data_IF_071658986125
#
_entry.id   IF_071658986125
#
_cell.length_a   1.000
_cell.length_b   1.000
_cell.length_c   1.000
_cell.angle_alpha   90.00
_cell.angle_beta   90.00
_cell.angle_gamma   90.00
#
_symmetry.space_group_name_H-M   'P 1'
#
loop_
_entity.id
_entity.type
_entity.pdbx_description
1 polymer ?
#
# COMPACT_ATOMS: atom_id res chain seq x y z
N UNK A 1 22.32 10.38 -8.93
CA UNK A 1 23.25 11.04 -10.31
C UNK A 1 23.98 12.21 -9.95
N UNK A 2 25.49 11.88 -10.68
CA UNK A 2 26.33 12.98 -10.69
C UNK A 2 27.15 12.50 -9.32
N UNK A 3 27.21 11.91 -8.89
CA UNK A 3 28.56 11.39 -7.63
C UNK A 3 27.85 11.79 -5.97
N UNK A 4 26.81 12.86 -6.12
CA UNK A 4 25.90 13.15 -5.30
C UNK A 4 25.90 12.39 -3.96
N UNK A 5 26.11 12.07 -3.02
CA UNK A 5 26.14 11.59 -1.55
C UNK A 5 24.67 11.67 -1.22
N UNK A 6 23.91 10.92 -1.07
CA UNK A 6 22.89 10.39 -0.36
C UNK A 6 22.61 9.93 0.84
N UNK A 7 21.87 9.96 2.22
CA UNK A 7 21.59 8.98 3.33
C UNK A 7 20.55 8.04 2.86
N UNK A 8 20.52 6.85 3.57
CA UNK A 8 19.20 5.95 3.16
C UNK A 8 18.67 5.33 4.30
N UNK A 9 17.65 5.29 4.57
CA UNK A 9 17.07 4.25 5.72
C UNK A 9 16.55 3.42 4.68
N UNK A 10 16.54 2.03 5.18
CA UNK A 10 16.06 0.98 4.37
C UNK A 10 15.09 -0.04 5.64
N UNK A 11 14.14 -0.04 5.23
CA UNK A 11 13.20 -1.07 6.32
C UNK A 11 12.99 -0.63 7.54
N UNK A 12 12.09 0.94 7.49
CA UNK A 12 11.79 1.35 8.42
C UNK A 12 10.28 0.98 8.72
N UNK A 13 9.63 0.43 10.08
CA UNK A 13 8.17 -0.18 10.20
C UNK A 13 7.61 0.92 10.91
N UNK A 14 6.49 0.57 10.08
CA UNK A 14 5.76 2.30 9.65
C UNK A 14 4.11 1.78 10.39
N UNK A 15 4.02 0.72 10.60
CA UNK A 15 2.73 -0.46 10.95
C UNK A 15 3.21 -1.42 11.59
N UNK A 16 2.13 -2.03 12.83
CA UNK A 16 2.61 -3.94 13.37
C UNK A 16 2.46 -4.62 12.08
N UNK A 17 3.21 -5.25 12.25
CA UNK A 17 3.23 -6.91 11.40
C UNK A 17 1.63 -7.50 11.15
N UNK A 18 0.98 -7.23 10.35
CA UNK A 18 -0.31 -8.05 9.63
C UNK A 18 -0.43 -9.64 10.02
N UNK A 19 0.18 -9.53 11.44
CA UNK A 19 0.38 -11.61 11.53
C UNK A 19 -0.95 -11.87 12.24
N UNK A 20 -0.78 -13.01 12.00
CA UNK A 20 -2.01 -14.09 12.87
C UNK A 20 -3.54 -13.23 12.49
N UNK A 21 -4.01 -12.76 13.61
CA UNK A 21 -5.45 -12.01 14.07
C UNK A 21 -5.14 -10.60 13.00
N UNK A 22 -4.19 -9.83 12.64
CA UNK A 22 -4.29 -9.00 12.53
C UNK A 22 -3.87 -9.22 10.71
N UNK A 23 -3.84 -10.72 10.67
CA UNK A 23 -4.04 -10.41 9.11
C UNK A 23 -6.10 -10.21 8.31
N UNK A 24 -6.05 -9.33 7.20
CA UNK A 24 -7.02 -9.00 7.03
C UNK A 24 -7.54 -7.99 7.61
N UNK A 25 -7.00 -7.57 8.77
CA UNK A 25 -7.39 -6.07 9.72
C UNK A 25 -7.15 -4.71 8.75
N UNK A 26 -7.63 -4.01 9.13
CA UNK A 26 -6.67 -3.02 9.06
C UNK A 26 -5.22 -2.70 9.79
N UNK A 27 -4.15 -2.11 8.93
CA UNK A 27 -3.54 -1.55 9.73
C UNK A 27 -3.23 -1.00 11.10
N UNK A 28 -2.60 -1.28 12.06
CA UNK A 28 -1.75 -0.88 13.55
C UNK A 28 -1.08 -0.18 13.30
N UNK A 29 -1.14 1.01 13.62
CA UNK A 29 0.38 2.23 14.59
C UNK A 29 1.43 1.52 15.14
N UNK A 30 2.15 1.55 14.62
CA UNK A 30 3.10 0.76 15.98
C UNK A 30 3.42 1.69 17.41
N UNK A 31 3.51 1.08 18.27
CA UNK A 31 4.54 1.72 19.64
C UNK A 31 5.06 1.97 19.74
N UNK A 32 5.83 3.16 20.20
CA UNK A 32 7.85 3.17 20.32
C UNK A 32 8.05 2.09 20.84
N UNK A 33 9.34 1.70 20.49
CA UNK A 33 10.35 0.65 21.00
C UNK A 33 11.30 1.26 21.50
N UNK A 34 12.19 0.25 22.46
CA UNK A 34 13.38 0.79 23.07
C UNK A 34 14.66 0.06 21.88
N UNK A 35 15.62 1.21 21.79
CA UNK A 35 16.48 0.78 21.07
C UNK A 35 16.59 1.34 19.85
N UNK A 36 17.82 1.34 19.25
CA UNK A 36 18.13 1.93 17.70
C UNK A 36 17.82 0.64 16.69
N UNK A 37 16.95 1.06 15.87
CA UNK A 37 16.99 0.25 14.79
C UNK A 37 17.78 0.21 13.98
N UNK A 38 18.80 -0.63 13.01
CA UNK A 38 19.32 -1.28 11.75
C UNK A 38 18.61 -0.81 10.82
N UNK A 39 18.09 0.43 9.94
CA UNK A 39 18.08 0.60 9.38
C UNK A 39 18.79 0.43 7.81
N UNK A 40 19.98 -0.08 7.46
CA UNK A 40 20.67 -0.47 6.34
C UNK A 40 20.28 -2.03 5.57
N UNK A 41 19.63 -2.71 5.95
CA UNK A 41 19.13 -3.93 5.54
C UNK A 41 17.96 -4.12 4.69
N UNK A 42 18.07 -4.87 4.17
CA UNK A 42 16.86 -4.97 2.57
C UNK A 42 15.77 -5.77 3.84
N UNK A 43 14.71 -5.27 3.03
CA UNK A 43 13.51 -5.57 4.45
C UNK A 43 12.40 -5.97 3.12
N UNK A 44 11.42 -7.19 3.56
CA UNK A 44 11.10 -7.96 3.01
C UNK A 44 9.48 -6.94 2.40
N UNK A 45 9.75 -8.03 0.81
CA UNK A 45 8.71 -7.51 0.13
C UNK A 45 6.92 -8.23 0.43
N UNK A 46 5.69 -7.66 0.29
CA UNK A 46 4.98 -7.93 0.70
C UNK A 46 4.56 -9.40 0.32
N UNK A 47 3.71 -10.33 0.17
CA UNK A 47 3.55 -11.71 -0.11
C UNK A 47 2.95 -11.73 -1.22
N UNK A 48 3.50 -11.93 -2.38
CA UNK A 48 3.10 -11.77 -4.22
C UNK A 48 3.59 -13.01 -5.11
N UNK A 49 2.95 -12.58 -6.04
CA UNK A 49 3.82 -14.04 -6.73
C UNK A 49 5.12 -13.33 -7.59
N UNK A 50 6.42 -14.52 -7.60
CA UNK A 50 7.57 -13.63 -8.28
C UNK A 50 7.20 -14.26 -9.89
N UNK A 51 7.18 -13.49 -10.63
CA UNK A 51 7.19 -13.79 -12.03
C UNK A 51 8.34 -14.17 -13.07
N UNK A 52 9.37 -13.50 -12.01
CA UNK A 52 10.74 -13.77 -12.54
C UNK A 52 11.56 -14.78 -12.55
N UNK A 53 10.74 -15.99 -11.76
CA UNK A 53 11.27 -17.04 -11.15
C UNK A 53 10.30 -17.82 -11.77
N UNK A 54 10.94 -18.29 -13.35
CA UNK A 54 10.11 -19.44 -13.62
C UNK A 54 10.05 -20.60 -13.83
N UNK A 55 11.53 -20.86 -12.88
CA UNK A 55 11.49 -22.05 -12.88
C UNK A 55 11.28 -23.00 -11.71
N UNK A 56 11.02 -22.06 -10.63
CA UNK A 56 10.23 -22.34 -9.39
C UNK A 56 9.07 -22.83 -9.43
N UNK A 57 8.93 -24.11 -8.86
CA UNK A 57 7.15 -24.81 -8.89
C UNK A 57 6.64 -24.13 -7.56
N UNK A 58 7.37 -23.09 -7.03
CA UNK A 58 6.66 -22.31 -5.59
C UNK A 58 6.92 -20.85 -6.15
N UNK A 59 6.30 -20.36 -6.93
CA UNK A 59 6.58 -18.76 -7.32
C UNK A 59 6.01 -17.94 -6.39
N UNK A 60 5.99 -18.04 -5.62
CA UNK A 60 5.61 -17.14 -3.90
C UNK A 60 7.19 -16.65 -3.20
N UNK A 61 7.31 -15.24 -2.87
CA UNK A 61 7.99 -14.63 -2.68
C UNK A 61 7.57 -13.79 -1.45
N UNK A 62 8.35 -13.24 -0.34
CA UNK A 62 7.73 -11.96 0.59
C UNK A 62 7.48 -12.86 1.59
N UNK A 63 7.21 -12.16 2.78
CA UNK A 63 6.33 -11.90 4.34
C UNK A 63 5.59 -11.24 4.53
N UNK A 64 4.26 -11.77 5.16
CA UNK A 64 3.54 -10.82 5.37
C UNK A 64 4.03 -9.65 6.57
N UNK A 65 4.69 -9.69 7.33
CA UNK A 65 5.67 -8.68 7.84
C UNK A 65 6.63 -7.80 6.58
N UNK A 66 5.30 -7.00 5.82
CA UNK A 66 6.18 -6.27 5.00
C UNK A 66 5.89 -4.75 4.83
N UNK A 67 5.07 -4.52 6.01
CA UNK A 67 4.92 -2.63 6.24
C UNK A 67 5.67 -2.00 6.65
N UNK A 68 6.82 -1.91 5.47
CA UNK A 68 7.83 -1.05 5.96
C UNK A 68 8.17 0.07 4.77
N UNK A 69 8.44 1.29 4.88
CA UNK A 69 8.96 2.08 3.95
C UNK A 69 10.46 2.68 4.56
N UNK A 70 11.16 3.20 2.92
CA UNK A 70 12.36 3.88 2.85
C UNK A 70 12.13 5.24 2.95
N UNK A 71 13.37 5.67 3.71
CA UNK A 71 13.62 7.18 3.34
C UNK A 71 14.92 7.37 2.65
N UNK A 72 15.04 8.31 1.74
CA UNK A 72 16.35 8.69 1.34
C UNK A 72 16.57 10.52 1.74
N UNK A 73 17.21 10.97 2.10
CA UNK A 73 17.63 12.52 2.18
C UNK A 73 18.84 12.84 1.63
N UNK A 74 18.89 14.25 0.88
CA UNK A 74 19.77 15.05 0.88
C UNK A 74 20.94 15.10 2.54
N UNK A 75 20.85 15.26 3.14
CA UNK A 75 21.14 15.98 4.56
C UNK A 75 20.22 15.55 5.70
N UNK A 76 20.53 15.01 6.79
CA UNK A 76 20.03 14.77 7.89
C UNK A 76 20.41 16.36 8.89
N UNK A 77 19.59 16.27 9.30
CA UNK A 77 19.85 17.69 10.25
C UNK A 77 20.39 17.19 11.42
N UNK A 78 21.98 17.67 11.72
CA UNK A 78 22.68 17.18 12.66
C UNK A 78 22.39 18.38 14.38
N UNK A 79 21.78 19.37 13.97
CA UNK A 79 21.50 20.13 14.99
C UNK A 79 20.35 20.87 14.90
N UNK A 80 19.29 21.25 16.08
CA UNK A 80 17.90 21.84 16.05
C UNK A 80 18.18 23.27 14.88
N UNK A 81 19.58 23.83 14.65
CA UNK A 81 19.71 24.96 14.11
C UNK A 81 19.84 25.08 12.55
N UNK A 82 20.09 23.52 12.02
CA UNK A 82 19.65 23.43 10.98
C UNK A 82 18.28 23.57 10.06
N UNK A 83 18.46 24.76 9.78
CA UNK A 83 17.15 25.28 9.16
C UNK A 83 16.73 24.08 7.79
N UNK A 84 16.97 22.92 7.47
CA UNK A 84 16.85 21.88 6.46
C UNK A 84 15.20 21.87 6.36
N UNK A 85 14.46 22.00 5.55
CA UNK A 85 12.94 21.87 5.41
C UNK A 85 12.87 21.27 3.77
N UNK A 86 13.15 19.91 3.62
CA UNK A 86 13.11 19.43 1.71
C UNK A 86 11.72 19.71 1.51
N UNK A 87 11.06 19.83 0.31
CA UNK A 87 9.89 18.75 0.24
C UNK A 87 9.96 17.37 -0.03
N UNK A 88 8.50 16.95 -0.12
CA UNK A 88 9.05 15.71 0.26
C UNK A 88 8.09 15.00 -0.36
N UNK A 89 8.93 14.04 -0.89
CA UNK A 89 8.19 12.94 -2.48
C UNK A 89 7.89 11.74 -1.78
N UNK A 90 6.67 11.31 -1.76
CA UNK A 90 6.03 9.84 -1.04
C UNK A 90 5.48 9.01 -2.20
N UNK A 91 6.50 8.02 -2.41
CA UNK A 91 6.52 7.48 -4.06
C UNK A 91 5.80 6.10 -3.48
N UNK A 92 5.01 5.44 -4.33
CA UNK A 92 3.94 4.48 -3.98
C UNK A 92 3.95 3.64 -4.94
N UNK A 93 4.39 2.83 -5.64
CA UNK A 93 4.44 1.61 -6.33
C UNK A 93 3.34 0.79 -7.03
N UNK A 94 3.41 0.78 -8.10
CA UNK A 94 2.45 0.00 -9.00
C UNK A 94 2.49 -1.33 -9.14
N UNK A 95 2.01 -2.40 -10.07
CA UNK A 95 1.99 -4.07 -10.19
C UNK A 95 0.60 -4.35 -9.75
N UNK A 96 -0.56 -3.43 -10.26
CA UNK A 96 -1.76 -3.86 -10.49
C UNK A 96 -2.73 -4.26 -9.08
N UNK A 97 -1.74 -3.72 -8.07
CA UNK A 97 -2.50 -4.17 -6.65
C UNK A 97 -1.76 -5.53 -6.06
N UNK A 98 -0.90 -6.40 -7.07
CA UNK A 98 -1.21 -7.90 -6.63
C UNK A 98 0.64 -8.23 -6.45
N UNK A 99 1.36 -6.95 -7.10
CA UNK A 99 2.95 -7.07 -7.35
C UNK A 99 3.54 -5.67 -6.92
N UNK A 100 4.60 -6.27 -6.72
CA UNK A 100 5.56 -4.74 -6.67
C UNK A 100 6.31 -4.82 -5.40
N UNK A 101 6.87 -3.88 -5.11
CA UNK A 101 7.71 -3.42 -3.86
C UNK A 101 8.80 -2.01 -3.80
N UNK A 102 8.53 -1.48 -2.72
CA UNK A 102 9.64 -0.01 -2.41
C UNK A 102 11.25 -0.14 -2.10
N UNK A 103 11.47 -1.81 -2.16
CA UNK A 103 12.89 -2.05 -2.36
C UNK A 103 13.71 -2.05 -2.73
N UNK A 104 14.82 -1.24 -2.49
CA UNK A 104 15.98 -0.63 -2.09
C UNK A 104 16.24 -1.70 -3.93
N UNK A 105 16.27 -2.27 -4.26
CA UNK A 105 16.73 -3.48 -5.87
C UNK A 105 15.54 -2.86 -7.12
N UNK A 106 14.52 -2.75 -6.13
CA UNK A 106 13.31 -2.32 -6.91
C UNK A 106 13.07 -1.01 -7.85
N UNK A 107 12.87 -0.39 -7.00
CA UNK A 107 12.39 1.24 -6.73
C UNK A 107 13.85 1.93 -6.21
N UNK A 108 15.01 2.17 -6.40
CA UNK A 108 16.30 2.75 -6.14
C UNK A 108 16.07 4.01 -6.22
N UNK A 109 16.70 5.18 -5.43
CA UNK A 109 16.62 6.48 -5.04
C UNK A 109 17.33 7.08 -6.68
N UNK A 110 18.13 6.32 -7.03
CA UNK A 110 18.89 6.83 -7.99
C UNK A 110 18.46 7.07 -9.29
N UNK A 111 16.95 6.53 -9.44
CA UNK A 111 16.09 6.55 -10.59
C UNK A 111 14.66 7.91 -10.45
N UNK A 112 14.81 8.03 -8.91
CA UNK A 112 13.93 9.02 -8.55
C UNK A 112 14.53 10.49 -7.89
N UNK A 113 15.62 10.69 -7.86
CA UNK A 113 16.44 11.65 -7.03
C UNK A 113 17.13 12.23 -8.04
N UNK A 114 16.75 13.45 -8.35
CA UNK A 114 17.79 14.25 -9.18
C UNK A 114 17.55 15.93 -8.85
N UNK A 115 17.21 15.87 -7.86
CA UNK A 115 16.58 17.52 -6.99
C UNK A 115 16.93 16.94 -5.29
N UNK A 116 16.79 18.28 -4.38
CA UNK A 116 16.84 18.49 -3.18
C UNK A 116 15.70 18.41 -2.55
N UNK A 117 15.07 16.65 -2.68
CA UNK A 117 14.42 16.26 -2.15
C UNK A 117 13.91 15.44 -1.17
N UNK A 118 13.27 14.92 0.24
CA UNK A 118 13.30 13.81 0.75
C UNK A 118 12.31 12.71 -0.34
N UNK A 119 12.96 11.76 -0.48
CA UNK A 119 11.90 10.35 -0.78
C UNK A 119 12.00 9.55 -0.08
N UNK A 120 10.43 8.93 0.18
CA UNK A 120 9.84 8.46 1.32
C UNK A 120 9.38 7.07 -0.16
N UNK A 121 9.88 5.90 -0.26
CA UNK A 121 9.38 4.62 -0.55
C UNK A 121 8.34 3.86 0.38
N UNK A 122 7.06 3.38 -0.24
CA UNK A 122 6.54 2.51 0.74
C UNK A 122 5.81 1.32 0.04
N UNK A 123 5.80 0.04 1.04
CA UNK A 123 5.24 -1.14 0.78
C UNK A 123 3.65 -1.19 1.46
N UNK A 124 2.93 -1.50 0.84
CA UNK A 124 1.65 -1.64 1.02
C UNK A 124 1.03 -3.65 1.04
N UNK A 125 0.11 -3.80 1.58
CA UNK A 125 -0.39 -5.16 1.44
C UNK A 125 -0.93 -5.55 0.09
N UNK A 126 -0.45 -6.54 -0.50
CA UNK A 126 -1.22 -6.39 -2.47
C UNK A 126 -2.75 -7.92 -1.83
N UNK A 127 -2.68 -7.83 -2.76
CA UNK A 127 -3.78 -9.29 -3.34
C UNK A 127 -4.85 -9.20 -2.42
N UNK A 128 -5.16 -10.24 -2.31
CA UNK A 128 -6.12 -10.51 -1.44
C UNK A 128 -5.68 -10.53 -0.17
N UNK A 129 -4.64 -10.59 0.90
CA UNK A 129 -4.16 -9.62 2.29
C UNK A 129 -4.34 -8.47 2.07
N UNK A 130 -4.61 -7.45 0.80
CA UNK A 130 -4.52 -6.43 0.89
C UNK A 130 -6.30 -5.57 0.49
N UNK A 131 -6.48 -6.49 0.19
CA UNK A 131 -8.05 -5.77 -0.85
C UNK A 131 -9.19 -6.90 -0.46
N UNK A 132 -9.09 -8.01 -0.49
CA UNK A 132 -10.45 -9.25 -0.18
C UNK A 132 -11.19 -8.07 1.11
N UNK A 133 -12.51 -8.58 0.47
CA UNK A 133 -13.65 -7.50 1.59
C UNK A 133 -14.88 -8.28 1.14
N UNK A 134 -15.49 -8.64 2.32
CA UNK A 134 -16.81 -9.20 2.82
C UNK A 134 -17.69 -8.38 2.56
N UNK A 135 -17.67 -6.94 2.65
CA UNK A 135 -18.42 -5.75 2.24
C UNK A 135 -18.95 -5.51 3.95
N UNK A 136 -18.67 -6.13 4.53
CA UNK A 136 -18.77 -5.56 6.28
C UNK A 136 -17.31 -5.16 6.88
N UNK A 137 -17.55 -5.11 8.28
CA UNK A 137 -16.69 -4.73 8.88
C UNK A 137 -15.59 -5.99 9.21
N UNK A 138 -15.56 -7.48 8.82
CA UNK A 138 -14.85 -8.86 9.14
C UNK A 138 -13.89 -8.53 8.42
N UNK A 139 -13.72 -8.58 7.09
CA UNK A 139 -12.96 -8.22 6.22
C UNK A 139 -13.50 -7.03 5.81
N UNK A 140 -12.77 -5.73 5.91
CA UNK A 140 -13.04 -4.71 5.61
C UNK A 140 -12.26 -4.06 4.60
N UNK A 141 -12.42 -3.84 3.28
CA UNK A 141 -12.06 -3.42 2.21
C UNK A 141 -10.98 -1.99 1.80
N UNK A 142 -10.08 -2.41 1.14
CA UNK A 142 -9.10 -1.37 1.11
C UNK A 142 -7.77 -1.40 1.97
N UNK A 143 -7.81 -2.51 2.87
CA UNK A 143 -6.54 -2.21 3.73
C UNK A 143 -5.23 -1.84 3.20
N UNK A 144 -4.78 -2.74 1.92
CA UNK A 144 -3.99 -1.71 0.91
C UNK A 144 -3.46 -0.22 0.83
N UNK A 145 -4.85 0.27 0.65
CA UNK A 145 -5.08 1.39 0.79
C UNK A 145 -4.86 2.12 1.77
N UNK A 146 -5.53 1.65 3.22
CA UNK A 146 -5.28 1.84 4.59
C UNK A 146 -3.48 1.94 4.84
N UNK A 147 -2.91 1.04 4.49
CA UNK A 147 -1.79 0.89 4.91
C UNK A 147 -1.01 2.18 4.24
N UNK A 148 -1.20 2.72 3.14
CA UNK A 148 -0.52 3.76 2.32
C UNK A 148 -1.11 4.92 3.39
N UNK A 149 -2.15 5.06 4.00
CA UNK A 149 -2.84 6.39 4.33
C UNK A 149 -2.11 6.27 6.12
N UNK A 150 -1.74 5.02 6.66
CA UNK A 150 -0.85 5.27 8.29
C UNK A 150 0.53 5.22 8.34
N UNK A 151 1.35 4.84 6.55
CA UNK A 151 2.42 5.61 6.41
C UNK A 151 2.38 7.14 5.72
N UNK A 152 1.40 7.60 5.22
CA UNK A 152 1.22 9.10 5.05
C UNK A 152 1.56 9.92 6.53
N UNK A 153 0.66 9.56 7.58
CA UNK A 153 0.65 9.73 9.15
C UNK A 153 2.51 9.20 9.43
N UNK A 154 2.57 8.42 9.71
CA UNK A 154 4.01 8.58 10.01
C UNK A 154 5.26 9.36 9.01
N UNK A 155 5.07 9.69 7.91
CA UNK A 155 5.46 10.63 7.11
C UNK A 155 4.99 11.86 7.99
N UNK A 156 4.33 12.31 8.15
CA UNK A 156 3.85 13.21 9.06
C UNK A 156 4.14 13.72 10.21
N UNK A 157 4.34 12.50 10.79
CA UNK A 157 5.02 12.79 12.48
C UNK A 157 6.14 12.55 12.48
N UNK A 158 7.00 12.02 11.32
CA UNK A 158 8.63 11.63 11.62
C UNK A 158 9.34 12.69 10.51
N UNK A 159 8.76 12.84 9.36
CA UNK A 159 9.72 13.01 8.15
C UNK A 159 10.65 14.23 8.43
N UNK A 160 10.55 14.97 9.56
CA UNK A 160 10.87 16.59 9.75
C UNK A 160 12.60 15.88 10.12
N UNK A 161 12.45 14.86 11.28
CA UNK A 161 13.80 14.25 11.59
C UNK A 161 14.98 13.63 10.17
N UNK A 162 14.65 13.92 9.44
CA UNK A 162 15.33 12.98 8.32
C UNK A 162 15.86 13.84 7.17
N UNK A 163 14.88 15.90 7.79
CA UNK A 163 15.32 17.22 7.03
C UNK A 163 14.16 17.56 5.87
N UNK A 164 12.62 16.21 5.84
CA UNK A 164 11.61 16.73 5.06
C UNK A 164 10.79 17.67 6.06
N UNK A 165 10.29 18.27 4.82
CA UNK A 165 8.49 19.79 5.42
C UNK A 165 7.91 18.54 5.29
N UNK A 166 6.66 18.54 6.79
CA UNK A 166 6.05 17.58 6.95
C UNK A 166 4.33 18.21 6.33
N UNK A 167 4.86 19.79 5.83
CA UNK A 167 3.78 20.06 5.28
C UNK A 167 3.57 20.81 3.86
N UNK A 168 4.63 20.23 3.08
CA UNK A 168 5.02 20.65 1.45
C UNK A 168 4.90 18.21 1.18
N UNK A 169 3.95 17.44 1.37
CA UNK A 169 4.01 16.21 1.08
C UNK A 169 3.50 16.55 -0.36
N UNK A 170 4.15 15.72 -1.86
CA UNK A 170 3.43 15.55 -2.68
C UNK A 170 3.86 14.14 -2.58
N UNK A 171 2.32 12.89 -2.81
CA UNK A 171 2.19 11.85 -3.62
C UNK A 171 2.72 11.23 -4.87
N UNK A 172 3.06 10.20 -5.23
CA UNK A 172 3.57 10.47 -6.75
C UNK A 172 3.37 8.50 -6.51
N UNK A 173 3.06 8.07 -7.97
CA UNK A 173 2.87 6.99 -8.25
C UNK A 173 2.32 5.96 -9.61
N UNK A 174 2.63 5.20 -9.89
CA UNK A 174 2.46 4.84 -11.70
C UNK A 174 1.56 3.27 -11.30
N UNK A 175 0.60 3.33 -12.26
CA UNK A 175 -0.66 2.39 -12.47
C UNK A 175 -0.97 1.98 -11.10
N UNK A 176 -1.13 0.82 -10.79
CA UNK A 176 -1.84 0.74 -9.60
C UNK A 176 -1.21 1.91 -8.72
N UNK A 177 -0.53 2.06 -8.53
CA UNK A 177 0.44 3.38 -7.55
C UNK A 177 -0.35 4.89 -7.99
N UNK A 178 -0.65 5.10 -9.00
CA UNK A 178 -1.11 6.13 -9.63
C UNK A 178 -2.46 6.36 -9.12
N UNK A 179 -3.63 5.31 -9.62
CA UNK A 179 -4.60 5.02 -9.35
C UNK A 179 -4.68 4.67 -7.42
N UNK A 180 -3.64 4.36 -6.57
CA UNK A 180 -3.94 4.94 -5.35
C UNK A 180 -3.70 6.55 -4.92
N UNK A 181 -2.46 6.85 -5.55
CA UNK A 181 -2.69 8.21 -5.50
C UNK A 181 -3.82 9.16 -5.61
N UNK A 182 -4.18 8.62 -6.95
CA UNK A 182 -6.30 8.99 -7.12
C UNK A 182 -6.89 8.91 -6.17
N UNK A 183 -7.21 7.58 -5.59
CA UNK A 183 -7.71 7.35 -4.38
C UNK A 183 -7.69 8.48 -3.06
N UNK A 184 -6.48 8.29 -2.72
CA UNK A 184 -5.98 9.45 -1.38
C UNK A 184 -6.21 10.47 -1.54
N UNK A 185 -5.91 11.35 -3.15
CA UNK A 185 -6.46 12.52 -2.71
C UNK A 185 -8.25 13.00 -2.93
N UNK A 186 -8.81 11.95 -2.99
CA UNK A 186 -10.26 11.93 -2.67
C UNK A 186 -10.94 11.44 -0.89
N UNK A 187 -9.96 10.24 -0.40
CA UNK A 187 -10.59 10.10 0.67
C UNK A 187 -10.12 11.31 1.77
N UNK A 188 -11.22 11.22 2.48
CA UNK A 188 -10.98 12.20 4.09
C UNK A 188 -10.22 11.82 5.54
N UNK A 189 -9.52 10.63 5.14
CA UNK A 189 -8.70 9.83 5.96
C UNK A 189 -7.40 10.50 5.47
N UNK A 190 -7.01 11.10 4.39
CA UNK A 190 -5.76 12.20 3.95
C UNK A 190 -5.89 13.37 4.05
N UNK A 191 -7.01 13.99 4.71
CA UNK A 191 -6.75 15.20 4.58
C UNK A 191 -5.67 16.27 5.77
N UNK A 192 -5.59 16.50 5.00
CA UNK A 192 -4.14 18.02 5.84
C UNK A 192 -3.14 16.53 5.67
N UNK A 193 -2.87 15.39 5.28
CA UNK A 193 -1.57 14.79 5.19
C UNK A 193 -0.84 14.96 3.43
N UNK A 194 -1.67 15.61 2.17
CA UNK A 194 -0.75 15.50 1.05
C UNK A 194 -1.54 17.06 0.75
N UNK A 195 -0.25 17.53 -0.11
CA UNK A 195 -0.27 18.90 -0.79
C UNK A 195 -0.60 18.92 -1.99
N UNK A 196 0.38 18.02 -2.46
CA UNK A 196 0.23 17.70 -4.31
C UNK A 196 0.13 16.63 -4.54
N UNK A 197 -0.38 16.41 -5.65
CA UNK A 197 -0.14 14.73 -6.13
C UNK A 197 0.27 14.84 -7.87
N UNK A 198 1.17 13.72 -7.80
CA UNK A 198 0.97 13.15 -9.55
C UNK A 198 0.71 11.48 -9.66
N UNK A 199 -0.14 11.85 -10.56
CA UNK A 199 -0.61 10.91 -10.88
C UNK A 199 -0.26 10.45 -12.64
N UNK A 200 0.46 8.65 -12.48
CA UNK A 200 1.11 8.55 -13.49
C UNK A 200 0.40 7.08 -14.62
N UNK A 201 -0.36 7.54 -15.13
CA UNK A 201 -0.87 6.18 -16.16
C UNK A 201 -2.31 5.06 -15.01
N UNK A 202 -2.43 5.95 -14.03
CA UNK A 202 -3.56 5.56 -13.07
C UNK A 202 -4.72 5.86 -12.41
N UNK A 203 -5.99 5.43 -12.77
CA UNK A 203 -7.14 6.72 -12.12
C UNK A 203 -7.98 5.49 -11.22
N UNK A 204 -8.73 6.21 -10.42
CA UNK A 204 -9.75 5.31 -9.84
C UNK A 204 -10.94 4.87 -10.75
N UNK A 205 -11.17 5.46 -11.76
CA UNK A 205 -12.42 5.21 -12.84
C UNK A 205 -11.58 4.18 -13.75
N UNK A 206 -10.91 3.78 -13.54
CA UNK A 206 -9.59 2.23 -14.39
C UNK A 206 -10.51 1.32 -14.24
N UNK A 207 -10.76 0.58 -15.27
CA UNK A 207 -11.29 -1.23 -14.65
C UNK A 207 -10.82 -2.08 -13.50
N UNK A 208 -9.13 -2.21 -13.57
CA UNK A 208 -8.17 -2.21 -12.86
C UNK A 208 -7.82 -1.75 -11.50
N UNK A 209 -9.00 -0.71 -11.26
CA UNK A 209 -8.67 0.22 -9.88
C UNK A 209 -10.16 0.41 -8.97
N UNK A 210 -11.60 -0.41 -9.62
CA UNK A 210 -12.51 -0.22 -9.03
C UNK A 210 -13.16 -1.93 -9.04
N UNK A 211 -14.05 -2.09 -8.30
CA UNK A 211 -14.86 -3.59 -8.05
C UNK A 211 -16.38 -3.10 -7.27
N UNK A 212 -17.57 -3.60 -7.67
CA UNK A 212 -18.51 -3.23 -7.18
C UNK A 212 -18.36 -3.75 -5.70
N UNK A 213 -19.32 -3.25 -5.36
CA UNK A 213 -19.76 -3.99 -3.34
C UNK A 213 -19.97 -5.52 -3.69
N UNK A 214 -20.93 -5.85 -4.65
CA UNK A 214 -21.98 -6.68 -4.27
C UNK A 214 -20.66 -8.07 -5.22
N UNK A 215 -19.72 -7.28 -6.23
CA UNK A 215 -18.78 -8.57 -6.65
C UNK A 215 -17.80 -8.99 -5.60
N UNK A 216 -17.36 -7.69 -4.85
CA UNK A 216 -16.64 -8.32 -3.85
C UNK A 216 -16.63 -9.32 -3.18
N UNK A 217 -18.19 -9.23 -2.64
CA UNK A 217 -18.45 -10.25 -1.67
C UNK A 217 -18.57 -11.32 -2.42
N UNK A 218 -19.10 -11.46 -3.35
CA UNK A 218 -18.86 -12.66 -4.32
C UNK A 218 -17.81 -13.33 -4.78
N UNK A 219 -16.50 -12.47 -4.51
CA UNK A 219 -15.17 -12.77 -5.04
C UNK A 219 -14.80 -13.15 -3.50
N UNK A 220 -15.18 -12.53 -2.48
CA UNK A 220 -14.87 -13.21 -1.39
C UNK A 220 -15.22 -14.30 -0.66
N UNK A 221 -16.52 -14.89 -1.47
CA UNK A 221 -17.14 -16.16 -0.91
C UNK A 221 -16.60 -17.48 -1.72
N UNK A 222 -16.16 -16.97 -2.96
CA UNK A 222 -15.85 -17.80 -4.34
C UNK A 222 -13.93 -18.04 -3.99
N UNK A 223 -13.00 -17.08 -2.93
CA UNK A 223 -11.87 -17.16 -2.18
C UNK A 223 -11.73 -17.92 -1.28
N UNK A 224 -12.83 -17.75 -0.75
CA UNK A 224 -13.16 -19.11 0.33
C UNK A 224 -13.42 -20.28 0.55
N UNK A 225 -14.62 -20.62 -0.34
CA UNK A 225 -14.68 -22.08 -1.24
C UNK A 225 -13.11 -22.76 -1.57
N UNK A 226 -12.14 -21.87 -2.50
CA UNK A 226 -10.78 -22.57 -2.92
C UNK A 226 -9.97 -22.90 -2.11
N UNK A 227 -10.51 -22.36 -0.63
CA UNK A 227 -9.42 -22.65 0.83
C UNK A 227 -10.32 -23.59 1.44
N UNK A 228 -11.59 -23.79 0.96
CA UNK A 228 -11.86 -24.61 2.18
C UNK A 228 -12.42 -23.92 2.94
N UNK A 229 -12.81 -22.58 2.80
CA UNK A 229 -13.25 -21.73 4.01
C UNK A 229 -15.01 -21.69 3.83
N UNK A 230 -15.80 -22.24 3.18
CA UNK A 230 -17.07 -21.88 2.54
C UNK A 230 -18.03 -21.84 3.25
N UNK A 231 -17.95 -22.10 4.49
CA UNK A 231 -19.26 -21.99 5.20
C UNK A 231 -19.16 -21.08 6.88
N UNK A 232 -20.71 -20.09 7.18
CA UNK A 232 -20.88 -19.70 7.86
C UNK A 232 -20.77 -18.39 7.79
N UNK A 233 -20.51 -17.33 8.68
CA UNK A 233 -20.40 -15.66 8.85
C UNK A 233 -19.77 -15.22 8.12
N UNK A 234 -19.19 -13.87 7.98
CA UNK A 234 -18.33 -13.17 7.51
C UNK A 234 -16.92 -13.38 8.46
N UNK A 235 -17.40 -13.54 9.75
CA UNK A 235 -16.48 -13.89 10.76
C UNK A 235 -15.88 -15.29 10.71
N UNK A 236 -16.07 -16.19 10.41
CA UNK A 236 -16.27 -17.61 10.05
C UNK A 236 -15.36 -17.51 8.90
N UNK A 237 -15.68 -17.00 7.61
CA UNK A 237 -14.34 -16.57 6.45
C UNK A 237 -13.14 -16.43 6.94
N UNK A 238 -13.34 -14.99 8.00
CA UNK A 238 -12.41 -14.47 8.58
C UNK A 238 -11.11 -15.55 9.24
N UNK A 239 -11.55 -16.16 10.33
CA UNK A 239 -11.47 -16.96 11.03
C UNK A 239 -10.78 -18.01 10.34
N UNK A 240 -11.39 -18.48 9.21
CA UNK A 240 -10.65 -19.87 8.45
C UNK A 240 -9.66 -19.22 7.75
N UNK A 241 -9.80 -17.96 7.20
CA UNK A 241 -8.33 -17.84 6.33
C UNK A 241 -7.08 -17.44 7.02
N UNK A 242 -7.18 -16.66 8.31
CA UNK A 242 -6.93 -16.19 9.52
C UNK A 242 -5.73 -17.59 9.75
N UNK A 243 -6.45 -18.49 9.73
CA UNK A 243 -5.55 -20.48 10.15
C UNK A 243 -5.29 -20.77 8.54
N UNK A 244 -5.28 -20.22 7.44
CA UNK A 244 -4.44 -20.69 6.10
C UNK A 244 -2.95 -20.30 5.67
N UNK A 245 -2.66 -21.51 5.63
CA UNK A 245 -0.75 -20.96 5.12
C UNK A 245 -1.06 -19.76 4.36
N UNK A 246 0.09 -19.03 4.46
CA UNK A 246 -0.11 -17.91 3.51
C UNK A 246 0.19 -18.11 2.16
N UNK A 247 0.69 -19.21 1.56
CA UNK A 247 1.35 -19.93 0.61
C UNK A 247 -0.37 -20.41 -0.42
N UNK A 248 -0.77 -21.07 0.62
CA UNK A 248 -2.37 -21.34 -0.13
C UNK A 248 -2.77 -19.97 -0.35
N UNK A 249 -2.70 -19.05 0.05
CA UNK A 249 -3.97 -17.49 0.07
C UNK A 249 -2.97 -16.85 -1.44
N UNK A 250 -1.71 -16.77 -1.35
CA UNK A 250 -1.20 -16.30 -2.59
C UNK A 250 -1.09 -16.53 -3.89
N UNK A 251 -1.26 -18.17 -3.90
CA UNK A 251 -1.13 -18.90 -4.66
C UNK A 251 -2.96 -18.65 -5.30
N UNK A 252 -3.72 -18.46 -4.60
CA UNK A 252 -5.47 -18.85 -5.37
C UNK A 252 -5.21 -17.40 -6.11
N UNK A 253 -4.34 -16.15 -6.15
CA UNK A 253 -3.69 -15.14 -6.89
C UNK A 253 -4.04 -15.63 -8.57
N UNK A 254 -3.24 -16.70 -9.02
CA UNK A 254 -3.34 -17.77 -10.40
C UNK A 254 -4.79 -17.88 -10.88
N UNK A 255 -5.17 -18.43 -10.02
CA UNK A 255 -6.69 -19.02 -10.32
C UNK A 255 -7.82 -18.42 -10.52
N UNK A 256 -7.83 -16.60 -9.90
CA UNK A 256 -8.28 -15.95 -10.08
C UNK A 256 -7.55 -15.16 -11.03
N UNK A 257 -8.14 -15.04 -12.46
CA UNK A 257 -7.22 -14.57 -13.45
C UNK A 257 -7.20 -13.21 -13.86
N UNK A 258 -6.26 -12.98 -14.10
CA UNK A 258 -5.46 -11.74 -14.17
C UNK A 258 -6.49 -10.03 -14.26
N UNK A 259 -7.90 -11.12 -14.70
CA UNK A 259 -9.11 -9.93 -14.84
C UNK A 259 -9.48 -9.83 -13.43
N UNK A 260 -10.05 -10.75 -13.02
CA UNK A 260 -10.40 -10.88 -11.46
C UNK A 260 -9.44 -10.54 -10.68
N UNK A 261 -8.14 -10.52 -10.02
CA UNK A 261 -6.88 -9.97 -9.67
C UNK A 261 -6.95 -8.94 -9.98
N UNK A 262 -6.90 -8.24 -10.83
CA UNK A 262 -7.47 -6.53 -11.34
C UNK A 262 -8.69 -6.03 -10.82
N UNK A 263 -9.50 -6.47 -10.11
CA UNK A 263 -10.64 -5.93 -9.42
C UNK A 263 -10.48 -6.06 -8.22
N UNK A 264 -9.40 -5.88 -7.50
CA UNK A 264 -9.32 -5.62 -6.14
C UNK A 264 -9.24 -4.55 -5.36
N UNK A 265 -9.85 -3.32 -5.58
CA UNK A 265 -9.82 -2.17 -5.63
C UNK A 265 -11.37 -1.06 -5.18
N UNK A 266 -11.72 -0.92 -3.91
CA UNK A 266 -12.69 -0.69 -3.44
C UNK A 266 -14.05 -0.85 -3.53
N UNK A 267 -14.65 -1.50 -2.07
CA UNK A 267 -16.06 -1.44 -2.05
C UNK A 267 -16.10 -0.12 -1.21
N UNK A 268 -17.10 0.88 -0.96
CA UNK A 268 -17.96 1.97 -1.10
C UNK A 268 -18.41 1.52 0.34
N UNK A 269 -16.92 1.82 1.15
CA UNK A 269 -16.91 1.70 3.27
C UNK A 269 -17.11 3.14 2.60
N UNK A 270 -18.08 3.76 3.89
CA UNK A 270 -18.37 5.17 3.78
C UNK A 270 -16.71 6.22 4.81
N UNK A 271 -16.32 4.88 5.25
CA UNK A 271 -15.03 5.30 5.78
C UNK A 271 -13.91 6.08 4.88
N UNK A 272 -13.63 5.04 4.17
CA UNK A 272 -12.63 5.51 2.92
C UNK A 272 -13.38 6.38 1.71
N UNK A 273 -13.91 6.17 1.07
CA UNK A 273 -14.57 7.48 0.52
C UNK A 273 -16.07 7.95 0.80
N UNK A 274 -16.32 9.30 0.64
CA UNK A 274 -18.19 9.53 0.97
C UNK A 274 -18.12 10.09 -0.68
N UNK A 275 -19.03 9.23 -1.26
CA UNK A 275 -19.38 9.37 -2.23
C UNK A 275 -20.45 10.90 -2.66
N UNK A 276 -19.96 11.92 -2.83
CA UNK A 276 -20.64 12.93 -3.55
C UNK A 276 -20.21 13.46 -5.03
N UNK A 277 -19.53 12.63 -5.76
CA UNK A 277 -18.76 13.06 -6.84
C UNK A 277 -19.65 12.02 -8.31
N UNK A 278 -20.03 11.40 -7.66
CA UNK A 278 -21.23 10.43 -8.98
C UNK A 278 -22.30 11.12 -9.24
N UNK A 279 -22.91 11.34 -8.16
CA UNK A 279 -24.49 11.75 -8.38
C UNK A 279 -24.93 12.89 -9.35
N UNK A 280 -23.53 13.51 -10.16
CA UNK A 280 -24.14 14.52 -10.62
C UNK A 280 -23.84 14.82 -12.25
N UNK A 281 -23.36 13.79 -12.64
CA UNK A 281 -23.49 12.95 -13.83
C UNK A 281 -24.86 12.23 -14.46
N UNK A 282 -25.79 13.35 -14.84
CA UNK A 282 -26.99 12.95 -15.23
C UNK A 282 -26.39 13.51 -16.98
N UNK A 283 -26.36 12.87 -17.55
CA UNK A 283 -26.32 12.92 -19.20
C UNK A 283 -27.26 14.36 -19.04
N UNK A 284 -26.97 15.35 -19.73
CA UNK A 284 -27.55 15.83 -20.92
C UNK A 284 -27.28 15.23 -21.84
N UNK A 285 -28.04 14.29 -22.44
CA UNK A 285 -28.60 14.67 -23.52
C UNK A 285 -28.73 15.70 -24.35
N UNK A 286 -28.04 16.46 -25.61
CA UNK A 286 -28.75 16.81 -26.39
C UNK A 286 -28.12 16.55 -27.62
#
# INVERSE_FOLDING_TARGET
RKGRTVSGFSGIPYAKPPLGELRFKPSVPLEAWSGTLNATQPHAVCPQLNYYDKENPNPIAGSENCLFLNVYTPQVPKDKWNNISYPVLFYIHGGSFSVGSARYDWLGPELLLDKDLVLVTVNYRLGALGFLSTGDDSIPANNGLKDQVLALRWVKDNIATFGGNPEKVTISGNSAGGSSVHYLTLSPMTKGLITSAIIQSGVVISQIAVIPRNESIGYAQRFGEKLNCSSGTSEDLLKCLQGRHLYDIVKQQLTFSVTVVLWLVQNYSTRFLRLGILRRFHFCQR
#
